data_IF_840647413274
#
_entry.id   IF_840647413274
#
_cell.length_a   1.000
_cell.length_b   1.000
_cell.length_c   1.000
_cell.angle_alpha   90.00
_cell.angle_beta   90.00
_cell.angle_gamma   90.00
#
_symmetry.space_group_name_H-M   'P 1'
#
loop_
_entity.id
_entity.type
_entity.pdbx_description
1 polymer ?
#
# COMPACT_ATOMS: atom_id res chain seq x y z
N UNK A 1 -6.79 2.01 -4.06
CA UNK A 1 -7.88 1.86 -4.29
C UNK A 1 -8.87 2.82 -5.35
N UNK A 2 -8.35 3.07 -6.95
CA UNK A 2 -9.52 3.62 -7.66
C UNK A 2 -9.48 2.62 -9.17
N UNK A 3 -10.64 2.95 -10.46
CA UNK A 3 -10.18 2.18 -11.35
C UNK A 3 -9.84 3.45 -12.14
N UNK A 4 -8.80 2.71 -13.47
CA UNK A 4 -8.40 3.29 -14.39
C UNK A 4 -9.36 3.58 -15.65
N UNK A 5 -9.18 4.47 -16.07
CA UNK A 5 -10.08 4.52 -17.65
C UNK A 5 -9.21 5.03 -18.47
N UNK A 6 -9.07 3.74 -19.68
CA UNK A 6 -7.80 3.90 -20.74
C UNK A 6 -8.89 5.09 -21.90
N UNK A 7 -8.15 6.58 -22.05
CA UNK A 7 -8.06 7.38 -23.06
C UNK A 7 -7.78 7.25 -24.04
N UNK A 8 -7.11 5.72 -24.72
CA UNK A 8 -6.10 5.15 -25.93
C UNK A 8 -5.20 6.56 -26.07
N UNK A 9 -4.46 6.70 -24.87
CA UNK A 9 -3.20 7.27 -25.04
C UNK A 9 -3.62 9.36 -25.04
N UNK A 10 -4.76 9.59 -25.03
CA UNK A 10 -5.41 11.12 -25.60
C UNK A 10 -5.81 11.94 -24.59
N UNK A 11 -6.45 12.55 -24.16
CA UNK A 11 -6.45 14.05 -23.74
C UNK A 11 -7.51 14.73 -24.16
N UNK A 12 -8.23 14.96 -22.95
CA UNK A 12 -9.24 16.05 -23.71
C UNK A 12 -11.06 15.64 -23.79
N UNK A 13 -10.79 13.85 -23.70
CA UNK A 13 -12.19 12.96 -23.73
C UNK A 13 -13.12 13.90 -22.39
N UNK A 14 -14.36 13.57 -23.04
CA UNK A 14 -15.71 14.15 -21.80
C UNK A 14 -15.34 13.61 -20.99
N UNK A 15 -15.31 13.80 -19.85
CA UNK A 15 -16.04 12.82 -18.15
C UNK A 15 -16.76 12.93 -17.86
N UNK A 16 -17.94 11.90 -18.03
CA UNK A 16 -19.33 12.49 -17.29
C UNK A 16 -19.38 12.04 -15.94
N UNK A 17 -20.40 12.70 -15.30
CA UNK A 17 -20.53 12.35 -13.75
C UNK A 17 -21.67 10.97 -14.19
N UNK A 18 -21.02 10.19 -12.63
CA UNK A 18 -21.76 9.45 -12.68
C UNK A 18 -23.55 9.03 -12.41
N UNK A 19 -23.59 10.14 -11.76
CA UNK A 19 -24.95 9.77 -10.53
C UNK A 19 -25.10 11.51 -10.21
N UNK A 20 -26.36 11.79 -9.92
CA UNK A 20 -26.64 13.22 -9.77
C UNK A 20 -26.35 13.32 -8.54
N UNK A 21 -25.63 14.62 -8.07
CA UNK A 21 -24.80 14.94 -7.05
C UNK A 21 -24.02 16.24 -6.96
N UNK A 22 -23.57 16.83 -6.32
CA UNK A 22 -23.14 18.61 -6.17
C UNK A 22 -21.61 18.33 -6.08
N UNK A 23 -21.01 19.14 -6.29
CA UNK A 23 -19.32 19.42 -6.33
C UNK A 23 -19.13 19.74 -4.81
N UNK A 24 -18.13 18.84 -4.15
CA UNK A 24 -17.85 18.79 -2.19
C UNK A 24 -16.79 19.00 -2.16
N UNK A 25 -15.67 18.92 -3.30
CA UNK A 25 -14.58 19.44 -2.99
C UNK A 25 -13.91 19.26 -4.80
N UNK A 26 -12.69 20.20 -4.43
CA UNK A 26 -11.89 20.22 -5.78
C UNK A 26 -10.42 20.73 -5.64
N UNK A 27 -9.46 19.87 -6.17
CA UNK A 27 -7.82 20.03 -5.83
C UNK A 27 -7.05 19.95 -7.02
N UNK A 28 -6.43 21.08 -7.03
CA UNK A 28 -5.14 20.90 -7.81
C UNK A 28 -3.97 21.28 -6.98
N UNK A 29 -3.19 20.20 -7.92
CA UNK A 29 -1.90 20.10 -7.27
C UNK A 29 -1.08 19.70 -7.71
N UNK A 30 0.38 19.99 -7.69
CA UNK A 30 1.55 19.38 -8.66
C UNK A 30 1.76 18.12 -8.99
N UNK A 31 1.19 16.94 -7.93
CA UNK A 31 1.41 16.08 -7.77
C UNK A 31 -0.02 15.28 -7.13
N UNK A 32 0.24 14.01 -6.67
CA UNK A 32 -1.00 12.90 -6.56
C UNK A 32 -1.81 12.98 -7.79
N UNK A 33 -3.43 13.50 -7.56
CA UNK A 33 -4.13 13.65 -8.80
C UNK A 33 -4.00 14.87 -9.61
N UNK A 34 -3.50 15.82 -9.32
CA UNK A 34 -3.15 16.57 -10.22
C UNK A 34 -4.30 17.71 -10.23
N UNK A 35 -5.42 17.68 -10.51
CA UNK A 35 -6.60 18.56 -11.06
C UNK A 35 -7.91 17.17 -10.99
N UNK A 36 -8.27 17.44 -9.62
CA UNK A 36 -9.17 16.60 -9.30
C UNK A 36 -10.65 17.35 -8.84
N UNK A 37 -11.79 16.60 -9.34
CA UNK A 37 -13.14 17.14 -8.76
C UNK A 37 -13.84 16.14 -8.17
N UNK A 38 -14.63 16.25 -6.68
CA UNK A 38 -15.18 15.37 -5.47
C UNK A 38 -16.64 16.02 -6.23
N UNK A 39 -17.97 14.74 -6.39
CA UNK A 39 -19.13 14.91 -6.44
C UNK A 39 -19.60 13.95 -5.56
N UNK A 40 -20.13 14.59 -4.31
CA UNK A 40 -21.24 13.75 -3.38
C UNK A 40 -22.85 13.85 -4.18
N UNK A 41 -22.88 12.20 -3.88
CA UNK A 41 -24.24 11.44 -4.29
C UNK A 41 -25.19 11.56 -3.23
N UNK A 42 -26.70 11.95 -3.38
CA UNK A 42 -27.80 11.93 -2.44
C UNK A 42 -27.74 10.43 -1.85
N UNK A 43 -26.67 9.21 -2.34
CA UNK A 43 -27.07 7.87 -1.88
C UNK A 43 -25.78 7.61 -0.90
N UNK A 44 -25.45 8.36 -0.59
CA UNK A 44 -24.29 8.55 0.65
C UNK A 44 -23.00 8.45 0.18
N UNK A 45 -22.48 8.19 -1.53
CA UNK A 45 -21.17 8.32 -2.17
C UNK A 45 -20.76 9.01 -2.50
N UNK A 46 -19.51 9.26 -2.43
CA UNK A 46 -18.51 10.82 -3.17
C UNK A 46 -17.64 10.04 -4.53
N UNK A 47 -18.14 10.36 -5.91
CA UNK A 47 -17.40 10.08 -6.67
C UNK A 47 -15.87 11.14 -6.80
N UNK A 48 -14.51 10.56 -7.22
CA UNK A 48 -13.58 11.19 -7.23
C UNK A 48 -13.07 10.99 -8.74
N UNK A 49 -12.72 12.10 -9.36
CA UNK A 49 -12.44 12.37 -10.75
C UNK A 49 -11.01 12.30 -11.02
N UNK A 50 -9.96 11.75 -11.02
CA UNK A 50 -8.28 12.42 -10.71
C UNK A 50 -7.40 13.12 -12.64
N UNK A 51 -6.85 13.12 -12.46
CA UNK A 51 -5.78 13.58 -13.69
C UNK A 51 -6.47 14.31 -14.60
N UNK A 52 -7.34 15.24 -14.33
CA UNK A 52 -8.35 15.95 -15.34
C UNK A 52 -7.03 16.86 -15.85
N UNK A 53 -7.39 17.59 -17.23
CA UNK A 53 -6.95 18.47 -17.93
C UNK A 53 -7.90 20.09 -17.89
N UNK A 54 -8.74 20.04 -17.48
CA UNK A 54 -9.97 21.10 -17.40
C UNK A 54 -11.14 20.85 -16.85
N UNK A 55 -11.70 21.76 -15.91
CA UNK A 55 -12.92 21.02 -15.22
C UNK A 55 -13.88 21.89 -16.14
N UNK A 56 -15.09 21.39 -16.00
CA UNK A 56 -16.50 21.99 -16.22
C UNK A 56 -16.02 23.61 -16.51
N UNK A 57 -16.77 24.53 -16.88
CA UNK A 57 -16.66 26.23 -17.07
C UNK A 57 -17.34 26.75 -15.77
N UNK A 58 -18.52 25.86 -14.90
CA UNK A 58 -19.21 26.26 -13.46
C UNK A 58 -17.91 26.31 -12.41
N UNK A 59 -16.99 25.37 -12.58
CA UNK A 59 -16.39 24.81 -11.47
C UNK A 59 -14.87 25.64 -12.02
N UNK A 60 -14.69 25.55 -13.20
CA UNK A 60 -13.58 26.70 -13.73
C UNK A 60 -13.31 27.52 -13.18
N UNK A 61 -14.52 28.79 -12.92
CA UNK A 61 -14.77 29.82 -12.66
C UNK A 61 -14.08 30.31 -11.13
N UNK A 62 -14.60 29.29 -10.78
CA UNK A 62 -14.41 29.13 -8.95
C UNK A 62 -13.30 28.92 -8.43
N UNK A 63 -12.48 28.02 -9.53
CA UNK A 63 -11.13 27.79 -8.84
C UNK A 63 -10.47 28.66 -9.75
N UNK A 64 -10.40 29.61 -10.90
CA UNK A 64 -10.04 30.47 -11.25
C UNK A 64 -10.00 31.60 -10.24
N UNK A 65 -10.94 32.29 -9.71
CA UNK A 65 -11.43 33.03 -8.95
C UNK A 65 -10.57 33.07 -7.55
N UNK A 66 -10.52 32.10 -6.53
CA UNK A 66 -9.53 31.28 -5.94
C UNK A 66 -8.22 31.69 -5.99
N UNK A 67 -7.73 31.10 -7.50
CA UNK A 67 -6.14 31.32 -7.55
C UNK A 67 -6.06 32.50 -7.48
N UNK A 68 -6.39 33.73 -8.61
CA UNK A 68 -6.13 34.75 -8.32
C UNK A 68 -6.39 35.65 -7.18
N UNK A 69 -7.44 35.57 -6.51
CA UNK A 69 -7.26 36.28 -4.97
C UNK A 69 -6.51 35.78 -4.06
N UNK A 70 -5.90 34.41 -4.36
CA UNK A 70 -4.51 34.35 -3.65
C UNK A 70 -3.98 34.17 -3.90
N UNK A 71 -3.39 34.44 -5.05
CA UNK A 71 -2.48 34.34 -5.97
C UNK A 71 -1.37 33.10 -5.76
N UNK A 72 -2.13 31.86 -5.66
CA UNK A 72 -1.68 30.73 -5.51
C UNK A 72 -2.28 30.14 -6.83
N UNK A 73 -1.40 28.91 -7.13
CA UNK A 73 -1.53 27.71 -8.34
C UNK A 73 -2.43 26.38 -7.39
N UNK A 74 -1.87 26.19 -6.57
CA UNK A 74 -2.42 25.01 -5.39
C UNK A 74 -3.61 25.42 -5.27
N UNK A 75 -4.99 24.46 -5.36
CA UNK A 75 -6.40 24.61 -4.56
C UNK A 75 -6.62 23.51 -3.81
N UNK A 76 -7.36 23.68 -2.54
CA UNK A 76 -8.23 22.55 -1.57
C UNK A 76 -9.49 23.15 -1.29
N UNK A 77 -10.09 23.04 -2.14
CA UNK A 77 -11.08 24.03 -2.47
C UNK A 77 -12.43 23.33 -2.23
N UNK A 78 -13.12 23.62 -0.85
CA UNK A 78 -14.76 22.76 -0.14
C UNK A 78 -15.85 24.01 -1.26
N UNK A 79 -16.74 23.01 -1.59
CA UNK A 79 -17.66 23.54 -1.87
C UNK A 79 -18.88 23.47 -1.56
N UNK A 80 -19.73 24.35 -1.24
CA UNK A 80 -21.49 24.44 -0.43
C UNK A 80 -22.29 23.24 -1.03
N UNK A 81 -23.19 22.64 -0.38
CA UNK A 81 -24.06 22.12 -1.13
C UNK A 81 -24.79 22.78 -1.81
N UNK A 82 -24.97 22.56 -3.20
CA UNK A 82 -25.61 23.03 -3.98
C UNK A 82 -24.75 24.10 -4.96
N UNK A 83 -24.05 24.73 -4.57
CA UNK A 83 -23.33 25.76 -5.17
C UNK A 83 -22.79 25.38 -6.29
N UNK A 84 -22.22 23.96 -6.93
CA UNK A 84 -22.15 23.56 -8.27
C UNK A 84 -22.83 22.25 -7.96
N UNK A 85 -24.42 22.08 -9.19
CA UNK A 85 -24.46 20.38 -9.48
C UNK A 85 -24.54 20.01 -10.42
N UNK A 86 -24.00 18.77 -10.64
CA UNK A 86 -24.24 18.17 -11.72
C UNK A 86 -25.57 17.15 -11.44
N UNK A 87 -26.09 16.65 -13.23
CA UNK A 87 -26.81 15.68 -13.08
C UNK A 87 -26.37 14.43 -13.72
N UNK A 88 -26.42 13.34 -13.79
CA UNK A 88 -26.04 11.84 -14.43
C UNK A 88 -25.92 12.18 -15.63
N UNK A 89 -24.92 11.73 -16.46
CA UNK A 89 -24.47 11.90 -17.78
C UNK A 89 -24.24 13.01 -18.20
N UNK A 90 -23.71 14.16 -17.32
CA UNK A 90 -23.44 15.55 -17.80
C UNK A 90 -21.81 15.81 -17.61
N UNK A 91 -21.31 16.84 -18.32
CA UNK A 91 -19.84 16.70 -18.65
C UNK A 91 -19.14 17.55 -17.43
N UNK A 92 -18.49 17.01 -16.74
CA UNK A 92 -18.09 17.61 -15.52
C UNK A 92 -16.48 18.09 -15.73
N UNK A 93 -15.92 17.91 -16.41
CA UNK A 93 -14.26 17.52 -16.92
C UNK A 93 -13.86 17.22 -18.33
N UNK A 94 -12.82 17.37 -18.58
CA UNK A 94 -11.95 16.59 -19.82
C UNK A 94 -10.89 15.74 -19.12
N UNK A 95 -10.51 15.15 -19.69
CA UNK A 95 -9.29 13.95 -19.01
C UNK A 95 -7.91 14.08 -19.34
N UNK A 96 -7.25 14.15 -18.78
CA UNK A 96 -5.56 14.55 -18.88
C UNK A 96 -4.92 13.73 -18.29
N UNK A 97 -3.66 14.21 -17.85
CA UNK A 97 -2.33 13.16 -17.66
C UNK A 97 -1.86 14.25 -16.30
N UNK A 98 -2.73 15.00 -15.48
CA UNK A 98 -1.60 15.90 -14.65
C UNK A 98 -1.52 14.91 -13.43
N UNK A 99 -0.91 15.37 -12.30
CA UNK A 99 -0.71 14.82 -11.12
C UNK A 99 0.69 13.77 -11.32
N UNK A 100 0.74 12.76 -10.43
CA UNK A 100 0.78 11.68 -10.64
C UNK A 100 0.52 10.44 -11.80
N UNK A 101 1.03 10.71 -12.54
CA UNK A 101 0.40 9.41 -13.94
C UNK A 101 1.18 9.38 -14.47
N UNK A 102 1.46 8.29 -15.50
CA UNK A 102 2.40 7.97 -16.40
C UNK A 102 1.98 7.49 -18.01
N UNK A 103 0.93 8.34 -18.05
CA UNK A 103 -0.17 8.51 -19.17
C UNK A 103 -1.59 8.78 -19.09
N UNK A 104 -2.15 9.31 -20.48
CA UNK A 104 -3.60 10.06 -20.20
C UNK A 104 -4.15 8.52 -19.90
N UNK A 105 -5.21 9.21 -18.86
CA UNK A 105 -6.27 7.87 -18.59
C UNK A 105 -7.48 9.08 -17.95
N UNK A 106 -8.46 8.52 -17.01
CA UNK A 106 -9.51 8.91 -16.20
C UNK A 106 -9.01 8.03 -14.60
N UNK A 107 -8.87 8.00 -13.86
CA UNK A 107 -8.46 8.10 -12.31
C UNK A 107 -9.61 7.94 -11.64
N UNK A 108 -10.56 6.82 -11.17
CA UNK A 108 -12.27 7.55 -10.98
C UNK A 108 -12.25 6.25 -9.89
N UNK A 109 -12.80 7.23 -8.27
CA UNK A 109 -12.64 6.78 -7.25
C UNK A 109 -14.67 6.21 -6.77
N UNK A 110 -14.91 5.43 -6.15
CA UNK A 110 -16.23 5.51 -4.90
C UNK A 110 -15.67 5.75 -4.34
N UNK A 111 -16.00 6.22 -2.88
CA UNK A 111 -15.65 6.88 -1.42
C UNK A 111 -17.14 6.96 -0.65
N UNK A 112 -17.45 6.32 0.49
CA UNK A 112 -18.36 6.51 1.50
C UNK A 112 -18.22 8.35 1.72
N UNK A 113 -18.94 9.20 1.57
CA UNK A 113 -19.24 10.35 2.32
C UNK A 113 -19.12 10.60 3.41
N UNK A 114 -19.26 9.94 4.30
CA UNK A 114 -19.55 9.82 5.86
C UNK A 114 -17.97 9.52 6.10
N UNK A 115 -17.06 8.42 5.79
CA UNK A 115 -15.84 8.01 6.46
C UNK A 115 -14.69 8.66 5.40
N UNK A 116 -14.93 8.70 3.96
CA UNK A 116 -13.96 8.75 3.40
C UNK A 116 -13.33 7.49 2.88
N UNK A 117 -13.89 6.61 3.19
CA UNK A 117 -13.70 5.11 2.94
C UNK A 117 -13.27 4.89 1.31
N UNK A 118 -12.08 4.37 1.08
CA UNK A 118 -11.99 4.01 -0.32
C UNK A 118 -13.27 2.71 -0.49
N UNK A 119 -14.00 2.52 -1.43
CA UNK A 119 -14.64 1.64 -2.19
C UNK A 119 -13.96 0.88 -3.28
N UNK A 120 -13.94 0.17 -3.42
CA UNK A 120 -13.80 -1.18 -4.83
C UNK A 120 -14.87 -0.41 -5.62
N UNK A 121 -14.47 0.28 -6.61
CA UNK A 121 -15.89 0.76 -7.53
C UNK A 121 -16.18 -0.35 -8.48
N UNK A 122 -15.38 -1.55 -9.13
CA UNK A 122 -15.42 -2.54 -9.56
C UNK A 122 -17.15 -3.26 -9.33
N UNK A 123 -17.45 -2.88 -7.76
CA UNK A 123 -18.72 -3.64 -7.10
C UNK A 123 -19.80 -2.76 -8.07
N UNK A 124 -19.75 -1.43 -8.56
CA UNK A 124 -21.02 -0.87 -9.52
C UNK A 124 -20.89 -1.28 -10.50
N UNK A 125 -19.81 -1.84 -11.64
CA UNK A 125 -20.09 -2.42 -12.72
C UNK A 125 -20.52 -4.02 -12.68
N UNK A 126 -20.38 -4.71 -11.82
CA UNK A 126 -20.35 -5.79 -12.06
C UNK A 126 -21.38 -6.42 -13.20
N UNK A 127 -22.90 -5.57 -13.48
CA UNK A 127 -23.67 -5.78 -14.29
C UNK A 127 -23.08 -5.08 -16.16
N UNK A 128 -22.33 -4.57 -16.05
CA UNK A 128 -21.48 -4.30 -17.12
C UNK A 128 -20.08 -4.69 -17.61
N UNK A 129 -19.43 -4.91 -17.08
CA UNK A 129 -18.10 -5.50 -16.66
C UNK A 129 -18.02 -6.83 -16.77
N UNK A 130 -17.81 -7.57 -17.39
CA UNK A 130 -17.48 -9.36 -17.63
C UNK A 130 -16.11 -9.75 -17.02
N UNK A 131 -16.02 -10.22 -15.97
CA UNK A 131 -14.75 -10.91 -15.97
C UNK A 131 -14.91 -12.91 -15.80
N UNK A 132 -14.25 -13.97 -16.45
CA UNK A 132 -14.48 -15.17 -16.57
C UNK A 132 -12.70 -15.63 -16.09
N UNK A 133 -11.80 -14.81 -15.80
CA UNK A 133 -10.57 -15.04 -15.52
C UNK A 133 -10.27 -15.23 -14.09
N UNK A 134 -9.79 -16.28 -13.20
CA UNK A 134 -9.46 -16.17 -11.75
C UNK A 134 -8.21 -15.76 -11.79
N UNK A 135 -7.86 -15.37 -10.33
CA UNK A 135 -6.60 -14.75 -10.00
C UNK A 135 -5.29 -15.96 -9.96
N UNK A 136 -3.99 -14.77 -10.20
CA UNK A 136 -3.18 -16.07 -10.54
C UNK A 136 -1.32 -15.90 -9.91
N UNK A 137 -1.13 -16.63 -8.90
CA UNK A 137 -0.23 -16.86 -8.27
C UNK A 137 0.67 -17.33 -9.17
N UNK A 138 2.43 -16.41 -8.85
CA UNK A 138 3.33 -16.66 -9.11
C UNK A 138 4.56 -17.10 -8.29
N UNK A 139 4.97 -16.91 -7.08
CA UNK A 139 5.53 -17.46 -5.96
C UNK A 139 4.39 -17.53 -4.52
N UNK A 140 5.20 -18.30 -3.91
CA UNK A 140 4.82 -18.38 -2.81
C UNK A 140 6.45 -17.94 -1.88
N UNK A 141 6.17 -17.20 -0.80
CA UNK A 141 7.26 -16.90 0.54
C UNK A 141 7.03 -17.47 1.82
N UNK A 142 8.02 -17.95 2.39
CA UNK A 142 8.00 -18.70 3.59
C UNK A 142 8.77 -17.57 4.42
N UNK A 143 8.70 -16.99 5.46
CA UNK A 143 8.72 -16.67 6.50
C UNK A 143 9.38 -16.82 8.24
N UNK A 144 10.76 -17.97 8.21
CA UNK A 144 10.66 -18.35 9.40
C UNK A 144 11.16 -17.03 10.42
N UNK A 145 10.42 -17.34 11.52
CA UNK A 145 10.01 -16.16 12.28
C UNK A 145 11.52 -16.06 13.12
N UNK A 146 12.11 -14.95 13.16
CA UNK A 146 13.65 -14.48 13.77
C UNK A 146 13.87 -15.25 14.90
N UNK A 147 14.71 -16.23 15.08
CA UNK A 147 15.15 -17.07 16.64
C UNK A 147 14.21 -17.79 17.15
N UNK A 148 13.28 -18.31 16.33
CA UNK A 148 12.47 -19.17 16.71
C UNK A 148 11.90 -19.94 15.54
N UNK A 149 12.01 -19.69 14.38
CA UNK A 149 11.72 -20.85 12.98
C UNK A 149 12.78 -21.33 12.31
N UNK A 150 12.79 -21.96 11.25
CA UNK A 150 13.72 -21.82 9.66
C UNK A 150 13.37 -22.62 9.10
N UNK A 151 13.51 -22.41 7.97
CA UNK A 151 13.21 -23.09 6.52
C UNK A 151 14.27 -23.82 5.80
N UNK A 152 14.54 -24.62 5.18
CA UNK A 152 15.92 -25.70 4.78
C UNK A 152 16.69 -25.12 4.95
N UNK A 153 16.96 -25.24 6.96
CA UNK A 153 18.51 -24.56 7.40
C UNK A 153 18.67 -23.17 7.45
N UNK A 154 17.51 -21.98 6.90
CA UNK A 154 18.17 -21.01 6.97
C UNK A 154 16.59 -20.22 7.94
N UNK A 155 17.05 -19.27 8.79
CA UNK A 155 16.45 -18.14 8.97
C UNK A 155 15.86 -16.86 8.27
N UNK A 156 16.21 -17.06 7.07
CA UNK A 156 15.95 -16.26 6.20
C UNK A 156 14.77 -16.61 5.29
N UNK A 157 13.71 -15.43 4.70
CA UNK A 157 13.03 -15.92 3.75
C UNK A 157 13.21 -16.74 2.69
N UNK A 158 12.53 -17.60 2.56
CA UNK A 158 12.35 -18.42 0.99
C UNK A 158 11.27 -18.25 0.09
N UNK A 159 11.63 -18.05 -1.39
CA UNK A 159 10.83 -18.00 -2.38
C UNK A 159 10.88 -19.77 -2.49
N UNK A 160 9.89 -19.36 -3.29
CA UNK A 160 9.22 -21.35 -4.21
C UNK A 160 8.61 -20.62 -5.16
N UNK A 161 8.68 -21.34 -6.18
CA UNK A 161 8.24 -20.90 -7.01
C UNK A 161 6.86 -21.45 -7.68
N UNK A 162 5.21 -21.05 -8.00
CA UNK A 162 4.24 -21.80 -8.37
C UNK A 162 4.81 -23.27 -8.74
N UNK A 163 5.27 -23.22 -10.04
CA UNK A 163 5.72 -24.44 -10.80
C UNK A 163 6.24 -25.32 -9.48
N UNK A 164 7.10 -25.07 -9.01
CA UNK A 164 7.67 -26.02 -7.37
C UNK A 164 7.23 -26.68 -6.44
N UNK A 165 5.74 -26.30 -6.36
CA UNK A 165 5.12 -26.80 -4.68
C UNK A 165 4.84 -27.59 -5.04
N UNK A 166 4.65 -28.64 -6.25
CA UNK A 166 4.93 -30.34 -6.09
C UNK A 166 6.11 -30.52 -4.76
N UNK A 167 6.62 -30.21 -4.71
CA UNK A 167 8.33 -30.29 -3.60
C UNK A 167 8.02 -29.97 -2.51
N UNK A 168 7.86 -30.35 -1.10
CA UNK A 168 8.20 -30.65 0.23
C UNK A 168 9.03 -29.80 0.69
N UNK A 169 9.27 -29.00 1.35
CA UNK A 169 9.88 -27.48 2.01
C UNK A 169 9.96 -28.16 3.34
N UNK A 170 10.98 -28.57 3.82
CA UNK A 170 11.73 -28.51 5.06
C UNK A 170 11.61 -27.59 6.16
N UNK A 171 10.96 -27.57 7.24
CA UNK A 171 10.78 -26.35 8.06
C UNK A 171 10.56 -26.93 9.63
N UNK A 172 11.40 -26.08 10.61
CA UNK A 172 10.66 -26.40 11.86
C UNK A 172 10.49 -24.78 12.58
N UNK A 173 9.87 -24.75 13.90
CA UNK A 173 9.50 -23.78 14.74
C UNK A 173 8.65 -22.91 14.32
N UNK A 174 8.38 -21.53 14.38
CA UNK A 174 7.29 -20.27 13.90
C UNK A 174 7.95 -19.95 12.35
N UNK A 175 6.69 -20.49 11.64
CA UNK A 175 7.03 -19.72 10.17
C UNK A 175 5.48 -18.65 9.49
N UNK A 176 5.67 -17.95 9.15
CA UNK A 176 4.45 -17.27 8.39
C UNK A 176 4.79 -17.60 7.09
N UNK A 177 3.43 -17.02 6.26
CA UNK A 177 3.73 -16.83 4.73
C UNK A 177 3.49 -16.06 4.11
N UNK A 178 3.18 -16.06 2.74
CA UNK A 178 2.92 -15.00 2.03
C UNK A 178 3.04 -15.42 0.64
N UNK A 179 2.31 -15.09 -0.35
CA UNK A 179 1.87 -15.27 -1.46
C UNK A 179 1.86 -13.80 -2.71
N UNK A 180 2.93 -13.89 -4.13
CA UNK A 180 2.49 -12.85 -5.19
C UNK A 180 1.61 -13.61 -5.62
N UNK A 181 0.76 -12.97 -5.85
CA UNK A 181 -0.46 -13.00 -7.00
C UNK A 181 -1.41 -11.85 -7.50
N UNK A 182 -1.52 -12.07 -8.72
CA UNK A 182 -2.53 -10.32 -9.44
C UNK A 182 -4.27 -11.06 -9.74
N UNK A 183 -4.66 -10.92 -9.62
CA UNK A 183 -6.34 -10.62 -10.47
C UNK A 183 -5.87 -10.19 -12.29
N UNK A 184 -6.80 -11.06 -13.10
CA UNK A 184 -6.63 -10.53 -14.29
C UNK A 184 -8.33 -10.68 -14.73
N UNK A 185 -8.52 -9.79 -15.97
CA UNK A 185 -9.98 -9.57 -16.48
C UNK A 185 -9.58 -9.57 -17.73
N UNK A 186 -10.73 -10.32 -18.46
CA UNK A 186 -11.29 -10.68 -19.72
C UNK A 186 -10.96 -9.07 -20.65
N UNK A 187 -10.44 -9.26 -21.89
CA UNK A 187 -10.45 -8.62 -22.43
C UNK A 187 -9.15 -6.97 -22.22
N UNK A 188 -8.27 -7.23 -20.95
CA UNK A 188 -7.06 -6.60 -20.86
C UNK A 188 -6.14 -7.49 -20.45
N UNK A 189 -5.21 -6.56 -20.60
CA UNK A 189 -3.36 -7.05 -20.29
C UNK A 189 -2.57 -6.90 -18.87
N UNK A 190 -4.00 -5.66 -17.90
CA UNK A 190 -3.49 -5.27 -16.88
C UNK A 190 -3.25 -6.08 -15.76
N UNK A 191 -2.46 -5.95 -14.60
CA UNK A 191 -2.94 -6.95 -13.15
C UNK A 191 -3.59 -5.55 -12.22
N UNK A 192 -4.16 -6.79 -11.63
CA UNK A 192 -5.34 -6.21 -10.62
C UNK A 192 -5.06 -6.73 -9.33
N UNK A 193 -5.23 -6.00 -8.31
CA UNK A 193 -5.59 -6.71 -6.84
C UNK A 193 -6.29 -7.99 -6.58
N UNK A 194 -6.08 -8.93 -6.26
CA UNK A 194 -6.30 -9.96 -5.69
C UNK A 194 -7.76 -9.66 -4.36
N UNK A 195 -8.85 -9.88 -4.85
CA UNK A 195 -10.02 -9.48 -3.67
C UNK A 195 -9.87 -10.35 -2.19
N UNK A 196 -9.58 -11.57 -2.49
CA UNK A 196 -9.49 -12.39 -1.22
C UNK A 196 -8.53 -12.96 -1.38
N UNK A 197 -7.62 -13.14 -0.26
CA UNK A 197 -6.61 -14.37 0.04
C UNK A 197 -6.81 -14.92 1.41
N UNK A 198 -6.91 -16.43 1.16
CA UNK A 198 -7.13 -16.87 2.44
C UNK A 198 -6.28 -18.36 2.77
N UNK A 199 -5.62 -18.38 3.93
CA UNK A 199 -4.63 -19.13 3.80
C UNK A 199 -5.10 -20.18 5.03
N UNK A 200 -4.74 -21.65 4.45
CA UNK A 200 -5.44 -22.57 5.22
C UNK A 200 -3.87 -23.90 5.64
N UNK A 201 -3.82 -24.28 6.50
CA UNK A 201 -2.86 -24.96 7.21
C UNK A 201 -3.71 -26.18 7.80
N UNK A 202 -3.65 -27.26 6.89
CA UNK A 202 -4.69 -28.82 6.99
C UNK A 202 -5.57 -28.11 7.01
N UNK A 203 -6.99 -28.40 7.70
CA UNK A 203 -8.04 -28.09 7.88
C UNK A 203 -8.67 -26.72 8.52
N UNK A 204 -7.54 -25.85 9.24
CA UNK A 204 -7.41 -24.53 9.76
C UNK A 204 -7.27 -23.46 8.81
N UNK A 205 -8.15 -22.53 9.18
CA UNK A 205 -8.27 -21.39 8.27
C UNK A 205 -6.60 -20.49 9.67
N UNK A 206 -5.75 -20.15 8.69
CA UNK A 206 -4.32 -19.37 9.41
C UNK A 206 -5.01 -17.88 9.37
N UNK A 207 -4.99 -17.17 7.98
CA UNK A 207 -5.05 -16.32 7.43
C UNK A 207 -5.99 -15.53 6.40
N UNK A 208 -6.64 -14.24 6.62
CA UNK A 208 -7.79 -13.99 5.49
C UNK A 208 -7.50 -12.61 5.30
N UNK A 209 -7.39 -12.22 4.00
CA UNK A 209 -7.28 -10.62 3.79
C UNK A 209 -8.71 -10.66 2.63
N UNK A 210 -9.51 -9.49 3.01
CA UNK A 210 -10.70 -9.36 1.90
C UNK A 210 -10.24 -7.90 1.73
N UNK A 211 -10.27 -7.78 0.36
CA UNK A 211 -9.91 -6.27 -0.16
C UNK A 211 -11.44 -5.34 -0.29
N UNK A 212 -12.12 -5.01 0.01
CA UNK A 212 -14.15 -3.99 0.11
C UNK A 212 -13.87 -2.69 0.29
N UNK A 213 -12.66 -2.06 1.10
CA UNK A 213 -12.70 -1.28 1.59
C UNK A 213 -11.50 -0.43 2.07
N UNK A 214 -10.54 0.78 2.28
CA UNK A 214 -9.50 1.07 3.12
C UNK A 214 -10.14 2.65 3.45
N UNK A 215 -9.70 2.76 4.92
CA UNK A 215 -9.98 4.17 5.14
C UNK A 215 -8.80 5.08 4.47
N UNK A 216 -8.97 6.04 4.80
CA UNK A 216 -7.75 7.42 4.86
C UNK A 216 -6.64 7.19 5.33
N UNK A 217 -6.84 6.85 6.60
CA UNK A 217 -5.68 6.35 7.61
C UNK A 217 -5.11 4.90 7.43
N UNK A 218 -5.60 3.94 6.88
CA UNK A 218 -5.56 2.52 6.94
C UNK A 218 -4.07 2.86 5.51
N UNK A 219 -4.15 3.50 4.06
CA UNK A 219 -3.77 4.17 3.50
C UNK A 219 -2.44 2.99 3.40
N UNK A 220 -1.24 3.60 4.41
CA UNK A 220 -0.15 3.08 4.59
C UNK A 220 -0.05 2.34 5.12
N UNK A 221 -0.85 1.61 5.64
CA UNK A 221 -0.67 0.02 6.56
C UNK A 221 -0.47 -0.56 5.49
N UNK A 222 -0.75 -0.57 4.00
CA UNK A 222 -0.71 -2.17 3.36
C UNK A 222 0.44 -1.88 2.69
N UNK A 223 1.52 -1.29 2.83
CA UNK A 223 2.94 -1.58 3.12
C UNK A 223 3.19 -2.73 4.06
N UNK A 224 2.65 -2.34 5.48
CA UNK A 224 3.08 -3.77 6.34
C UNK A 224 2.31 -5.33 5.74
N UNK A 225 1.76 -5.25 4.99
CA UNK A 225 1.04 -6.00 5.02
C UNK A 225 1.38 -7.21 3.65
N UNK A 226 2.33 -5.91 2.80
CA UNK A 226 3.08 -6.48 1.98
C UNK A 226 4.75 -6.99 2.35
N UNK A 227 5.73 -7.72 1.81
CA UNK A 227 6.68 -7.74 1.94
C UNK A 227 7.21 -6.40 1.07
N UNK A 228 7.22 -5.39 1.86
CA UNK A 228 7.79 -3.92 2.09
C UNK A 228 9.30 -4.21 0.91
N UNK A 229 10.23 -4.69 1.24
CA UNK A 229 11.70 -5.11 1.25
C UNK A 229 11.34 -5.97 -0.09
N UNK A 230 10.73 -6.86 -0.32
CA UNK A 230 10.73 -7.23 -1.85
C UNK A 230 10.00 -6.51 -2.76
N UNK A 231 9.14 -5.61 -2.21
CA UNK A 231 8.13 -4.28 -2.92
C UNK A 231 8.87 -2.88 -3.80
N UNK A 232 10.33 -2.75 -2.54
CA UNK A 232 10.77 -1.62 -2.46
C UNK A 232 12.24 -1.93 -3.64
N UNK A 233 12.72 -2.92 -3.57
CA UNK A 233 13.77 -3.15 -4.31
C UNK A 233 13.89 -4.41 -5.42
N UNK A 234 12.86 -5.06 -5.57
CA UNK A 234 12.24 -5.71 -6.62
C UNK A 234 11.02 -5.67 -7.33
N UNK A 235 10.12 -4.39 -6.87
CA UNK A 235 8.98 -4.61 -7.43
C UNK A 235 7.99 -6.23 -6.99
N UNK A 236 8.37 -6.68 -6.53
CA UNK A 236 7.52 -7.98 -6.02
C UNK A 236 6.46 -7.81 -5.09
N UNK A 237 5.20 -7.77 -5.49
CA UNK A 237 4.11 -7.72 -4.33
C UNK A 237 3.38 -8.84 -3.94
N UNK A 238 4.49 -9.38 -2.71
CA UNK A 238 4.13 -10.42 -1.94
C UNK A 238 3.38 -9.93 -0.98
N UNK A 239 2.08 -10.39 -0.68
CA UNK A 239 1.09 -10.01 -0.09
C UNK A 239 1.34 -11.09 1.17
N UNK A 240 1.74 -10.59 2.51
CA UNK A 240 2.01 -11.37 3.93
C UNK A 240 0.58 -12.57 4.16
N UNK A 241 0.66 -13.54 4.59
CA UNK A 241 -0.40 -13.59 5.52
C UNK A 241 0.04 -13.97 7.07
N UNK A 242 0.39 -12.98 7.48
CA UNK A 242 0.46 -12.21 8.86
C UNK A 242 0.73 -11.02 9.24
N UNK A 243 -0.23 -10.75 10.32
CA UNK A 243 -0.44 -9.40 10.40
C UNK A 243 0.99 -9.05 11.78
N UNK A 244 1.11 -8.22 11.21
CA UNK A 244 2.71 -7.55 12.57
C UNK A 244 2.05 -7.00 13.25
N UNK A 245 2.35 -6.97 14.57
CA UNK A 245 2.12 -6.06 15.52
C UNK A 245 1.51 -5.34 15.66
N UNK A 246 1.69 -3.92 15.13
CA UNK A 246 1.68 -2.79 14.37
C UNK A 246 0.49 -2.64 13.24
N UNK A 247 0.18 -3.34 12.78
CA UNK A 247 -0.91 -3.19 11.55
C UNK A 247 -2.10 -3.40 12.50
N UNK A 248 -2.97 -2.51 11.45
CA UNK A 248 -4.78 -2.86 12.52
C UNK A 248 -5.64 -2.45 11.37
N UNK A 249 -4.82 -2.79 10.29
CA UNK A 249 -5.77 -2.89 8.70
C UNK A 249 -6.70 -3.55 8.88
N UNK A 250 -7.95 -3.19 8.66
CA UNK A 250 -9.55 -4.17 8.95
C UNK A 250 -9.68 -5.28 8.24
N UNK A 251 -9.51 -5.14 6.57
CA UNK A 251 -9.55 -6.07 6.04
C UNK A 251 -8.63 -7.17 6.17
N UNK A 252 -7.86 -7.74 7.00
CA UNK A 252 -6.79 -8.48 7.23
C UNK A 252 -7.62 -9.08 8.95
N UNK A 253 -7.73 -10.72 8.82
CA UNK A 253 -7.35 -11.73 9.56
C UNK A 253 -6.89 -12.71 9.58
N UNK A 254 -6.45 -13.10 11.53
CA UNK A 254 -5.47 -14.10 11.06
C UNK A 254 -5.90 -15.09 12.23
N UNK A 255 -5.27 -16.11 12.88
CA UNK A 255 -5.52 -16.95 14.24
C UNK A 255 -5.17 -16.06 15.62
N UNK A 256 -4.79 -16.57 16.27
CA UNK A 256 -4.44 -16.09 17.76
C UNK A 256 -2.85 -15.75 17.31
N UNK A 257 -1.72 -16.62 16.72
CA UNK A 257 -0.58 -16.21 16.55
C UNK A 257 -0.29 -15.03 15.13
N UNK A 258 -1.26 -14.66 14.56
CA UNK A 258 -0.80 -13.87 13.74
C UNK A 258 -0.82 -13.99 12.38
N UNK A 259 -1.27 -15.52 11.99
CA UNK A 259 -0.73 -15.70 10.89
C UNK A 259 0.73 -16.73 11.11
N UNK A 260 1.02 -16.71 12.37
CA UNK A 260 1.96 -17.81 12.06
C UNK A 260 1.55 -18.96 12.43
N UNK A 261 2.79 -19.96 11.66
CA UNK A 261 2.19 -21.19 11.98
C UNK A 261 3.42 -21.69 13.10
N UNK A 262 3.17 -22.91 13.84
CA UNK A 262 4.43 -23.56 14.64
C UNK A 262 4.28 -25.05 13.70
N UNK A 263 5.41 -25.36 13.47
CA UNK A 263 6.17 -26.18 12.88
C UNK A 263 6.90 -27.49 13.84
N UNK A 264 5.96 -27.97 14.73
CA UNK A 264 6.78 -28.51 16.02
C UNK A 264 6.23 -30.17 15.51
N UNK A 265 5.73 -31.21 15.23
CA UNK A 265 5.88 -32.30 14.99
C UNK A 265 6.67 -32.94 13.56
N UNK A 266 7.12 -34.04 13.79
CA UNK A 266 7.99 -33.96 12.11
C UNK A 266 7.08 -35.05 11.39
N UNK A 267 5.91 -33.94 10.56
CA UNK A 267 5.13 -34.54 9.45
C UNK A 267 4.74 -33.65 8.62
N UNK A 268 3.48 -33.87 7.70
CA UNK A 268 3.48 -33.29 6.44
C UNK A 268 2.37 -32.16 6.79
N UNK A 269 2.61 -30.85 6.86
CA UNK A 269 1.59 -29.79 7.27
C UNK A 269 1.42 -29.29 5.11
N UNK A 270 -0.06 -29.56 5.56
CA UNK A 270 -0.55 -29.15 4.28
C UNK A 270 -1.32 -27.87 3.72
N UNK A 271 -0.23 -27.13 3.39
CA UNK A 271 -0.83 -25.22 3.16
C UNK A 271 -1.66 -25.28 1.90
N UNK A 272 -2.24 -24.47 1.90
CA UNK A 272 -3.53 -24.21 0.95
C UNK A 272 -3.78 -22.70 0.62
N UNK A 273 -3.22 -22.35 0.16
CA UNK A 273 -3.77 -20.71 -0.20
C UNK A 273 -5.42 -20.90 -1.90
N UNK A 274 -6.64 -19.87 -1.40
CA UNK A 274 -7.32 -19.77 -1.88
C UNK A 274 -7.32 -18.39 -2.29
N UNK A 275 -7.48 -18.30 -3.78
CA UNK A 275 -7.69 -16.80 -4.28
C UNK A 275 -9.17 -16.76 -4.89
N UNK A 276 -9.71 -15.22 -4.97
CA UNK A 276 -11.32 -15.12 -5.18
C UNK A 276 -11.25 -13.62 -6.09
N UNK A 277 -11.34 -13.76 -6.85
CA UNK A 277 -12.04 -12.40 -7.50
C UNK A 277 -13.27 -11.74 -6.64
N UNK A 278 -13.84 -10.75 -7.57
CA UNK A 278 -15.38 -10.17 -7.36
C UNK A 278 -16.60 -10.90 -8.08
N UNK A 279 -16.04 -11.92 -8.78
CA UNK A 279 -17.01 -12.48 -9.76
C UNK A 279 -17.15 -13.59 -9.23
N UNK A 280 -16.60 -13.99 -8.52
CA UNK A 280 -16.32 -15.35 -7.62
C UNK A 280 -15.40 -16.20 -8.92
N UNK A 281 -14.76 -15.87 -9.69
CA UNK A 281 -13.91 -17.29 -10.19
C UNK A 281 -12.45 -17.39 -9.25
N UNK A 282 -12.02 -18.28 -8.84
CA UNK A 282 -11.10 -18.87 -7.87
C UNK A 282 -9.87 -19.51 -8.57
N UNK A 283 -8.67 -19.48 -7.75
CA UNK A 283 -7.58 -20.47 -7.93
C UNK A 283 -7.33 -21.10 -6.57
N UNK A 284 -6.87 -21.89 -6.43
CA UNK A 284 -6.20 -23.00 -5.12
C UNK A 284 -4.93 -23.60 -5.35
N UNK A 285 -3.89 -22.94 -4.23
CA UNK A 285 -2.67 -23.82 -4.73
C UNK A 285 -2.11 -24.11 -3.71
N UNK A 286 -1.73 -25.48 -3.37
CA UNK A 286 -1.14 -26.51 -2.69
C UNK A 286 -0.07 -26.43 -2.49
N UNK A 287 1.29 -26.71 -1.47
CA UNK A 287 2.44 -27.07 -0.80
C UNK A 287 1.98 -27.77 0.23
N UNK A 288 3.48 -28.36 0.62
CA UNK A 288 3.24 -29.35 1.77
C UNK A 288 4.71 -28.59 2.40
N UNK A 289 4.50 -28.43 3.69
CA UNK A 289 6.05 -27.94 4.69
C UNK A 289 6.03 -29.30 5.31
N UNK A 290 7.19 -29.92 5.17
CA UNK A 290 7.31 -30.94 6.24
C UNK A 290 8.43 -30.29 7.21
N UNK A 291 7.45 -31.05 8.48
CA UNK A 291 8.44 -30.65 9.94
C UNK A 291 9.15 -31.41 9.97
N UNK A 292 10.62 -30.96 10.07
CA UNK A 292 11.49 -31.56 10.23
C UNK A 292 12.60 -30.91 11.25
N UNK A 293 13.01 -31.35 12.12
CA UNK A 293 13.26 -31.00 13.29
C UNK A 293 14.90 -30.34 12.88
N UNK A 294 15.17 -29.06 13.41
CA UNK A 294 16.50 -28.40 12.46
C UNK A 294 16.62 -27.37 13.83
N UNK A 295 17.98 -27.45 13.89
CA UNK A 295 18.95 -25.98 15.05
C UNK A 295 18.32 -24.71 14.36
N UNK A 296 17.25 -24.11 15.73
CA UNK A 296 16.89 -22.94 15.18
C UNK A 296 18.17 -21.65 16.44
N UNK A 297 18.80 -21.07 15.88
CA UNK A 297 20.03 -20.21 16.47
C UNK A 297 18.96 -19.23 16.97
N UNK A 298 19.34 -18.44 18.10
CA UNK A 298 18.83 -17.35 18.70
C UNK A 298 19.43 -16.41 18.31
N UNK A 299 18.19 -15.77 18.18
CA UNK A 299 18.39 -14.11 17.44
C UNK A 299 18.85 -13.22 19.03
N UNK A 300 20.37 -12.53 18.75
CA UNK A 300 20.61 -11.62 19.24
C UNK A 300 21.58 -10.42 18.68
N UNK A 301 20.63 -9.21 18.30
CA UNK A 301 21.08 -8.23 17.07
C UNK A 301 22.02 -7.93 17.71
N UNK A 302 23.24 -7.56 17.05
CA UNK A 302 24.14 -7.14 17.38
C UNK A 302 24.46 -5.40 16.82
N UNK A 303 23.30 -4.72 17.54
CA UNK A 303 22.86 -2.90 16.81
C UNK A 303 23.36 -2.46 18.00
N UNK A 304 23.24 -1.14 17.80
CA UNK A 304 23.19 0.17 18.58
C UNK A 304 22.27 0.85 19.09
N UNK A 305 20.89 0.75 18.03
CA UNK A 305 19.53 1.16 18.04
C UNK A 305 19.03 -0.03 17.80
N UNK A 306 17.71 -0.66 19.09
CA UNK A 306 16.99 -1.53 19.09
C UNK A 306 15.60 -0.78 19.01
N UNK A 307 14.62 -0.73 18.09
CA UNK A 307 13.83 0.12 18.03
C UNK A 307 12.29 -0.35 18.64
N UNK A 308 11.72 -0.83 19.56
CA UNK A 308 10.38 -1.12 19.86
C UNK A 308 8.95 -0.23 19.17
N UNK A 309 8.31 -1.38 18.16
CA UNK A 309 7.24 -0.98 17.60
C UNK A 309 5.82 -0.28 18.65
N UNK A 310 5.76 -0.52 19.55
CA UNK A 310 5.06 0.00 20.65
C UNK A 310 5.44 1.43 21.27
N UNK A 311 6.55 1.56 21.30
CA UNK A 311 7.15 3.11 21.92
C UNK A 311 7.42 4.34 21.08
N UNK A 312 7.77 5.07 21.67
CA UNK A 312 9.06 6.35 20.70
C UNK A 312 9.79 5.89 20.57
N UNK A 313 10.35 6.20 19.65
CA UNK A 313 12.03 5.71 19.91
C UNK A 313 12.74 6.90 19.30
N UNK A 314 14.20 7.48 20.08
CA UNK A 314 14.99 8.54 19.68
C UNK A 314 16.71 7.59 19.18
N UNK A 315 16.68 7.60 17.55
CA UNK A 315 18.08 7.35 17.39
C UNK A 315 19.18 8.28 17.40
N UNK A 316 20.20 9.05 18.41
CA UNK A 316 21.42 9.68 18.55
C UNK A 316 22.26 9.50 18.00
N UNK A 317 23.09 9.83 16.65
CA UNK A 317 24.48 9.52 15.82
C UNK A 317 25.16 11.20 16.39
N UNK A 318 26.46 11.36 16.43
CA UNK A 318 27.20 11.96 15.98
C UNK A 318 26.52 13.02 14.65
N UNK A 319 25.92 14.25 15.11
CA UNK A 319 25.46 15.51 14.38
C UNK A 319 24.05 14.54 13.70
N UNK A 320 23.36 14.02 14.02
CA UNK A 320 22.04 13.63 13.73
C UNK A 320 21.47 13.08 14.83
N UNK A 321 19.99 13.54 15.01
CA UNK A 321 19.10 12.57 15.66
C UNK A 321 17.70 12.25 14.74
N UNK A 322 17.35 10.91 14.83
CA UNK A 322 16.03 10.49 14.19
C UNK A 322 15.07 10.48 15.22
N UNK A 323 13.99 10.74 15.06
CA UNK A 323 12.72 10.25 16.38
C UNK A 323 11.91 9.94 15.94
N UNK A 324 11.37 9.22 16.09
CA UNK A 324 10.22 8.52 15.66
C UNK A 324 8.93 8.33 17.12
N UNK A 325 7.91 8.73 16.00
CA UNK A 325 6.81 8.26 17.46
C UNK A 325 6.06 7.05 17.49
N UNK A 326 5.52 7.05 18.66
CA UNK A 326 4.55 6.14 19.01
C UNK A 326 3.97 5.62 17.67
N UNK A 327 3.67 4.03 17.05
CA UNK A 327 2.69 3.94 16.02
C UNK A 327 3.22 4.60 14.58
N UNK A 328 4.35 4.43 14.59
CA UNK A 328 5.46 4.72 13.14
C UNK A 328 5.50 3.31 12.92
N UNK A 329 6.10 2.45 13.74
CA UNK A 329 6.99 0.88 13.14
C UNK A 329 5.18 0.00 13.38
N UNK A 330 5.95 -1.10 12.59
CA UNK A 330 4.62 -1.99 12.64
C UNK A 330 5.17 -2.94 13.22
N UNK A 331 6.50 -3.51 13.41
CA UNK A 331 7.56 -4.56 13.94
C UNK A 331 8.92 -3.90 14.69
N UNK A 332 9.13 -4.43 15.64
CA UNK A 332 10.50 -3.55 16.28
C UNK A 332 12.08 -3.97 15.10
N UNK A 333 12.76 -2.98 14.95
CA UNK A 333 13.59 -3.19 14.05
C UNK A 333 14.98 -2.89 15.20
N UNK A 334 15.83 -3.98 14.79
CA UNK A 334 17.22 -3.89 14.58
C UNK A 334 17.76 -2.85 13.82
N UNK A 335 18.33 -1.52 14.09
CA UNK A 335 18.49 -0.67 13.26
C UNK A 335 20.05 -0.84 13.25
N UNK A 336 20.72 -1.23 11.75
CA UNK A 336 21.57 -0.80 11.82
C UNK A 336 22.27 0.61 10.79
N UNK A 337 22.09 1.44 11.94
CA UNK A 337 22.51 2.91 11.20
C UNK A 337 24.48 3.11 11.10
N UNK A 338 24.93 3.44 9.97
CA UNK A 338 26.50 3.80 9.30
C UNK A 338 26.81 5.52 9.77
N UNK A 339 27.79 5.95 10.29
CA UNK A 339 28.00 7.31 9.76
C UNK A 339 29.16 6.94 9.45
N UNK A 340 29.09 7.94 8.41
CA UNK A 340 30.62 8.07 7.50
C UNK A 340 30.95 9.73 8.39
N UNK A 341 32.36 9.72 8.80
CA UNK A 341 32.67 11.24 9.25
C UNK A 341 33.61 11.43 8.16
N UNK A 342 32.85 12.88 7.38
CA UNK A 342 33.92 13.79 6.56
C UNK A 342 33.73 15.18 7.44
N UNK A 343 34.73 15.43 7.37
CA UNK A 343 35.51 16.67 8.11
C UNK A 343 35.11 17.97 6.93
N UNK A 344 35.25 17.53 5.99
CA UNK A 344 35.22 18.42 4.82
C UNK A 344 34.18 19.08 4.38
N UNK A 345 32.41 18.13 4.47
CA UNK A 345 31.65 18.11 3.88
C UNK A 345 30.93 19.21 5.00
N UNK A 346 29.77 19.59 4.63
CA UNK A 346 28.64 20.34 5.45
C UNK A 346 28.16 19.38 6.58
N UNK A 347 28.09 18.40 6.39
CA UNK A 347 27.45 17.53 7.37
C UNK A 347 28.06 16.02 7.77
N UNK A 348 28.22 15.04 8.40
CA UNK A 348 28.28 13.52 8.15
C UNK A 348 27.59 13.04 7.23
N UNK A 349 28.06 11.56 6.68
CA UNK A 349 26.88 10.93 5.51
C UNK A 349 26.28 9.63 6.99
N UNK A 350 24.76 9.90 6.70
CA UNK A 350 24.25 8.60 7.39
C UNK A 350 23.41 7.95 6.62
N UNK A 351 23.77 6.68 6.70
CA UNK A 351 23.07 5.62 6.22
C UNK A 351 22.52 5.03 7.26
N UNK A 352 20.51 4.99 7.42
CA UNK A 352 20.19 4.71 8.34
C UNK A 352 19.91 3.18 8.99
N UNK A 353 19.62 2.73 7.88
CA UNK A 353 19.29 1.27 7.76
C UNK A 353 19.44 0.42 6.36
N UNK A 354 20.02 -0.70 5.83
CA UNK A 354 20.06 -1.73 5.01
C UNK A 354 18.97 -1.96 4.38
N UNK A 355 18.12 -2.23 5.16
CA UNK A 355 16.80 -2.52 4.19
C UNK A 355 15.81 -1.29 4.73
N UNK A 356 14.76 -1.37 3.65
CA UNK A 356 13.51 -0.61 4.11
C UNK A 356 12.47 -0.95 4.66
N UNK A 357 11.78 -0.26 5.50
CA UNK A 357 11.09 -0.11 6.72
C UNK A 357 10.02 0.37 6.58
N UNK A 358 8.89 -0.11 6.53
CA UNK A 358 7.68 0.36 5.92
C UNK A 358 7.22 1.47 7.61
N UNK A 359 6.61 2.50 7.35
CA UNK A 359 6.40 3.71 8.48
C UNK A 359 4.77 4.04 8.20
N UNK A 360 4.05 4.42 9.20
CA UNK A 360 3.04 4.93 9.18
C UNK A 360 2.56 6.33 8.57
N UNK A 361 3.77 6.78 9.03
CA UNK A 361 3.89 8.58 8.61
C UNK A 361 5.59 8.93 8.66
N UNK A 362 5.44 10.11 8.07
CA UNK A 362 6.88 10.77 8.49
C UNK A 362 7.53 10.99 9.86
N UNK A 363 8.63 10.81 9.91
CA UNK A 363 9.76 10.61 11.23
C UNK A 363 10.24 12.21 11.06
N UNK A 364 10.87 12.92 12.22
CA UNK A 364 11.83 14.13 12.35
C UNK A 364 13.00 13.57 12.45
N UNK A 365 13.87 14.05 11.24
CA UNK A 365 15.12 13.92 11.06
C UNK A 365 15.70 14.95 11.21
N UNK A 366 16.85 14.90 12.40
CA UNK A 366 17.18 16.29 12.60
C UNK A 366 19.56 16.48 12.23
N UNK A 367 19.70 16.68 11.26
CA UNK A 367 20.83 17.02 10.66
C UNK A 367 21.70 17.97 10.97
N UNK A 368 22.55 18.22 12.23
CA UNK A 368 23.42 19.07 12.35
C UNK A 368 23.97 19.57 11.31
N UNK A 369 24.54 20.67 10.98
CA UNK A 369 25.19 21.15 9.43
C UNK A 369 26.36 21.93 10.19
N UNK A 370 27.63 21.96 9.48
CA UNK A 370 28.90 22.70 9.87
C UNK A 370 29.38 23.56 9.09
N UNK A 371 30.12 24.97 9.20
CA UNK A 371 30.39 25.60 8.53
C UNK A 371 29.25 25.80 6.82
N UNK A 372 28.44 26.42 7.36
CA UNK A 372 27.78 27.06 6.20
C UNK A 372 27.96 27.62 5.50
N UNK A 373 28.26 27.52 4.04
CA UNK A 373 28.96 28.56 3.49
C UNK A 373 28.30 29.81 2.98
N UNK A 374 27.07 29.93 3.62
CA UNK A 374 26.09 31.50 3.06
C UNK A 374 26.07 32.16 4.69
N UNK A 375 25.83 33.31 4.75
CA UNK A 375 25.58 34.14 5.97
C UNK A 375 24.03 34.10 6.09
N UNK A 376 23.24 33.96 5.19
CA UNK A 376 21.87 34.12 4.75
C UNK A 376 21.32 32.84 4.68
N UNK A 377 20.81 32.25 6.24
CA UNK A 377 20.05 31.20 5.99
C UNK A 377 18.61 30.55 5.09
N UNK A 378 18.28 31.68 5.22
CA UNK A 378 16.93 31.94 4.49
C UNK A 378 17.20 31.30 2.94
N UNK A 379 18.38 31.19 2.75
CA UNK A 379 18.71 30.49 1.16
C UNK A 379 18.60 28.82 1.73
N UNK A 380 18.71 28.49 2.69
CA UNK A 380 18.32 26.91 2.88
C UNK A 380 17.37 26.53 3.25
N UNK A 381 16.61 25.32 2.55
CA UNK A 381 15.07 24.59 2.37
C UNK A 381 15.32 23.34 3.13
#
# INVERSE_FOLDING_TARGET
GGMDFKTQGEVGKPIHCIADGYVSRVLVTPGGYGQAIFITHPNGYTSVYGHVLKFASAVAKVVEEYQYRHETFAVDLKFEPHQVSFKAGEIIALSGNEGYSFGPHLHMEIRRTDTGELIDPLQFYTDKIKDTTPPRASMIMLYPQRGAGVVEGSQRKKSISVASLGQPVSAWGKIAAGIKAYDYMDGTHNNYGVRSVVLYVDTTEVFRSTVDGVLPEENRMINAWTDYEENVKRHNWVMRSQILPGNSLRMLQANDEGGVVTIDEERDYHFRYELADLYGNNSTYRFIVRGRRQPIEEYHPQVKHYLAWNKGNVVQEPGMELVIPRGMLYEDVALNCHVVKDTAAISYEYQLHDEPVALQAGCTLMIGVRHLPVEDTSKYY
#
